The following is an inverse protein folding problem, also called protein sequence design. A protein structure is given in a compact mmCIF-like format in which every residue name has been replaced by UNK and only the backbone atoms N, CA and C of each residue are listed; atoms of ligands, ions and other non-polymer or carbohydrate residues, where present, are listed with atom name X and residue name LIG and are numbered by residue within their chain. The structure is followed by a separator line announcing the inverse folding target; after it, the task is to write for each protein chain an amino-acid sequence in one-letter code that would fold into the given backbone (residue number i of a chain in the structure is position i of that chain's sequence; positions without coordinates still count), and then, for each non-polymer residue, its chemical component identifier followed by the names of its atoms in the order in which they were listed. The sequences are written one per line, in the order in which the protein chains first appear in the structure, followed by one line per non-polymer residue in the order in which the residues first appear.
data_IF_749061033663
#
_entry.id   IF_749061033663
#
_cell.length_a   1.000
_cell.length_b   1.000
_cell.length_c   1.000
_cell.angle_alpha   90.00
_cell.angle_beta   90.00
_cell.angle_gamma   90.00
#
_symmetry.space_group_name_H-M   'P 1'
#
loop_
_entity.id
_entity.type
_entity.pdbx_description
1 polymer ?
#
# COMPACT_ATOMS: atom_id res chain seq x y z
N UNK A 1 16.85 -48.38 -42.23
CA UNK A 1 16.91 -47.58 -40.98
C UNK A 1 15.64 -46.88 -40.71
N UNK A 2 14.74 -47.72 -39.97
CA UNK A 2 13.30 -46.96 -39.55
C UNK A 2 13.17 -46.49 -38.14
N UNK A 3 13.12 -44.72 -38.76
CA UNK A 3 13.16 -44.26 -37.18
C UNK A 3 12.22 -44.28 -36.20
N UNK A 4 12.19 -44.63 -34.92
CA UNK A 4 11.45 -45.27 -34.12
C UNK A 4 10.68 -43.70 -34.18
N UNK A 5 9.63 -44.13 -34.23
CA UNK A 5 8.29 -43.04 -33.62
C UNK A 5 8.08 -42.87 -32.37
N UNK A 6 8.21 -41.48 -31.63
CA UNK A 6 8.32 -41.61 -30.31
C UNK A 6 7.07 -41.75 -29.86
N UNK A 7 6.68 -42.64 -29.17
CA UNK A 7 5.50 -42.71 -29.16
C UNK A 7 5.23 -41.99 -27.65
N UNK A 8 4.17 -40.71 -27.56
CA UNK A 8 4.00 -39.87 -26.52
C UNK A 8 2.98 -40.47 -25.83
N UNK A 9 3.75 -41.01 -24.25
CA UNK A 9 2.95 -41.64 -23.43
C UNK A 9 2.01 -40.93 -23.12
N UNK A 10 1.02 -41.08 -23.15
CA UNK A 10 -0.78 -41.06 -22.94
C UNK A 10 -0.36 -40.29 -21.84
N UNK A 11 -1.00 -38.86 -21.33
CA UNK A 11 -0.78 -38.26 -20.02
C UNK A 11 -1.83 -39.10 -18.70
N UNK A 12 -1.28 -39.20 -17.86
CA UNK A 12 -1.85 -39.86 -16.96
C UNK A 12 -2.76 -38.88 -16.26
N UNK A 13 -3.68 -39.60 -15.18
CA UNK A 13 -5.10 -38.85 -14.59
C UNK A 13 -4.37 -37.61 -13.42
N UNK A 14 -3.02 -37.75 -13.10
CA UNK A 14 -2.73 -36.73 -12.44
C UNK A 14 -1.96 -35.78 -12.89
N UNK A 15 -0.97 -36.03 -14.26
CA UNK A 15 -1.15 -35.17 -14.88
C UNK A 15 -2.20 -34.20 -15.74
N UNK A 16 -3.57 -34.63 -16.21
CA UNK A 16 -4.21 -33.77 -16.81
C UNK A 16 -4.88 -33.21 -15.56
N UNK A 17 -5.39 -33.49 -14.34
CA UNK A 17 -5.62 -32.55 -12.93
C UNK A 17 -4.70 -31.81 -12.81
N UNK A 18 -3.24 -31.75 -13.14
CA UNK A 18 -2.12 -30.40 -12.53
C UNK A 18 -2.35 -29.65 -13.57
N UNK A 19 -2.61 -29.89 -15.08
CA UNK A 19 -2.27 -29.04 -16.18
C UNK A 19 -3.80 -28.42 -16.34
N UNK A 20 -4.55 -29.23 -15.93
CA UNK A 20 -5.83 -28.33 -16.04
C UNK A 20 -6.15 -27.47 -14.88
N UNK A 21 -5.53 -27.42 -13.77
CA UNK A 21 -5.44 -26.36 -12.98
C UNK A 21 -4.53 -25.28 -13.17
N UNK A 22 -3.37 -25.41 -13.77
CA UNK A 22 -2.38 -24.52 -14.21
C UNK A 22 -3.15 -24.04 -15.57
N UNK A 23 -3.82 -24.53 -16.21
CA UNK A 23 -4.94 -23.42 -17.64
C UNK A 23 -5.85 -21.93 -16.32
N UNK A 24 -6.39 -22.89 -15.45
CA UNK A 24 -7.09 -22.44 -15.11
C UNK A 24 -6.34 -20.87 -13.96
N UNK A 25 -5.68 -21.26 -14.03
CA UNK A 25 -4.50 -20.07 -13.06
C UNK A 25 -4.32 -19.16 -14.37
N UNK A 26 -3.58 -19.52 -15.12
CA UNK A 26 -3.28 -18.74 -16.41
C UNK A 26 -4.24 -17.81 -16.76
N UNK A 27 -5.09 -18.33 -16.79
CA UNK A 27 -6.77 -17.52 -17.39
C UNK A 27 -7.38 -16.51 -16.31
N UNK A 28 -6.77 -17.09 -15.36
CA UNK A 28 -7.43 -16.05 -14.37
C UNK A 28 -6.23 -14.62 -13.98
N UNK A 29 -5.18 -14.83 -14.35
CA UNK A 29 -3.92 -14.19 -14.27
C UNK A 29 -4.23 -12.94 -15.12
N UNK A 30 -3.88 -13.70 -16.75
CA UNK A 30 -4.76 -13.01 -17.53
C UNK A 30 -6.08 -11.63 -17.62
N UNK A 31 -6.70 -12.44 -17.33
CA UNK A 31 -7.58 -11.81 -16.95
C UNK A 31 -7.34 -10.62 -15.74
N UNK A 32 -7.07 -10.66 -14.85
CA UNK A 32 -6.77 -10.11 -13.57
C UNK A 32 -6.15 -8.65 -13.94
N UNK A 33 -5.12 -9.27 -15.06
CA UNK A 33 -4.04 -7.84 -15.78
C UNK A 33 -4.89 -7.13 -16.45
N UNK A 34 -5.58 -7.81 -17.59
CA UNK A 34 -6.62 -6.93 -18.49
C UNK A 34 -7.39 -6.13 -17.74
N UNK A 35 -8.28 -6.52 -16.63
CA UNK A 35 -9.43 -5.47 -15.88
C UNK A 35 -8.50 -4.61 -15.01
N UNK A 36 -6.81 -4.54 -14.57
CA UNK A 36 -5.95 -3.70 -13.88
C UNK A 36 -5.94 -2.60 -15.11
N UNK A 37 -5.07 -3.11 -16.37
CA UNK A 37 -5.37 -2.40 -17.04
C UNK A 37 -6.33 -1.30 -17.88
N UNK A 38 -7.67 -1.54 -17.49
CA UNK A 38 -8.61 -1.18 -17.76
C UNK A 38 -8.77 0.33 -17.23
N UNK A 39 -8.16 0.24 -15.82
CA UNK A 39 -8.39 0.95 -14.87
C UNK A 39 -7.30 2.19 -14.84
N UNK A 40 -6.47 1.78 -15.82
CA UNK A 40 -4.48 2.56 -15.65
C UNK A 40 -4.92 3.56 -17.42
N UNK A 41 -3.77 3.97 -17.06
CA UNK A 41 -3.48 4.58 -18.61
C UNK A 41 -2.22 5.16 -18.70
N UNK A 42 -1.14 5.18 -19.73
CA UNK A 42 0.34 5.65 -20.52
C UNK A 42 0.81 4.44 -19.64
N UNK A 43 2.29 4.42 -19.81
CA UNK A 43 3.10 3.14 -19.52
C UNK A 43 2.47 2.10 -18.50
N UNK A 44 2.16 2.29 -17.25
CA UNK A 44 1.36 1.23 -16.55
C UNK A 44 0.16 0.57 -17.41
N UNK A 45 -0.50 0.90 -18.35
CA UNK A 45 -1.65 0.07 -18.69
C UNK A 45 -0.89 -0.52 -19.84
N UNK A 46 -0.11 -0.14 -20.15
CA UNK A 46 0.75 -1.02 -21.43
C UNK A 46 1.63 -2.47 -20.39
N UNK A 47 2.57 -2.14 -19.53
CA UNK A 47 3.27 -2.89 -18.80
C UNK A 47 1.96 -4.19 -18.61
N UNK A 48 1.17 -3.67 -18.42
CA UNK A 48 -0.40 -4.55 -17.55
C UNK A 48 -0.99 -6.07 -18.39
N UNK A 49 -0.90 -4.65 -20.28
CA UNK A 49 -1.46 -5.58 -21.14
C UNK A 49 -0.44 -6.40 -21.88
N UNK A 50 1.02 -6.45 -21.51
CA UNK A 50 2.51 -7.34 -21.69
C UNK A 50 2.60 -8.35 -20.81
N UNK A 51 1.85 -8.16 -19.89
CA UNK A 51 1.70 -9.51 -18.94
C UNK A 51 0.70 -10.27 -18.54
N UNK A 52 -0.31 -9.56 -19.34
CA UNK A 52 -1.95 -10.81 -19.83
C UNK A 52 -1.71 -11.05 -21.36
N UNK A 53 -0.62 -10.62 -21.81
CA UNK A 53 -0.02 -11.59 -23.32
C UNK A 53 0.85 -12.52 -23.01
N UNK A 54 1.47 -12.18 -21.89
CA UNK A 54 2.01 -13.26 -21.27
C UNK A 54 1.59 -14.78 -21.16
N UNK A 55 1.12 -14.35 -19.96
CA UNK A 55 -0.14 -15.19 -19.38
C UNK A 55 -0.93 -16.16 -21.11
N UNK A 56 -1.24 -15.20 -21.65
CA UNK A 56 -2.08 -15.94 -22.99
C UNK A 56 -1.00 -16.59 -23.26
N UNK A 57 0.24 -16.56 -23.89
CA UNK A 57 1.55 -17.54 -23.76
C UNK A 57 1.26 -18.95 -23.15
N UNK A 58 1.45 -18.75 -21.92
CA UNK A 58 1.43 -19.89 -20.93
C UNK A 58 0.05 -20.59 -21.60
N UNK A 59 -1.11 -20.34 -21.24
CA UNK A 59 -2.40 -20.78 -21.38
C UNK A 59 -1.95 -21.73 -22.81
N UNK A 60 -1.80 -21.19 -24.23
CA UNK A 60 -1.43 -22.08 -24.90
C UNK A 60 -0.72 -23.16 -24.70
N UNK A 61 0.27 -22.68 -24.15
CA UNK A 61 1.40 -24.40 -24.00
C UNK A 61 0.33 -24.60 -23.37
N UNK A 62 -0.08 -24.61 -22.15
CA UNK A 62 -0.97 -26.10 -21.24
C UNK A 62 -2.33 -26.52 -22.40
N UNK A 63 -3.01 -26.11 -23.24
CA UNK A 63 -3.98 -26.33 -24.26
C UNK A 63 -2.96 -27.43 -25.47
N UNK A 64 -1.88 -26.59 -25.31
CA UNK A 64 -1.16 -28.08 -26.33
C UNK A 64 -0.96 -29.02 -25.50
N UNK A 65 -0.89 -29.15 -24.35
CA UNK A 65 -0.55 -30.41 -23.54
C UNK A 65 -1.78 -31.43 -23.22
N UNK A 66 -2.35 -30.65 -23.01
CA UNK A 66 -4.36 -31.30 -22.59
C UNK A 66 -4.88 -31.31 -24.04
N UNK A 67 -4.63 -31.25 -25.12
CA UNK A 67 -5.65 -31.24 -26.14
C UNK A 67 -6.87 -31.41 -26.37
N UNK A 68 -7.69 -32.60 -26.32
CA UNK A 68 -9.16 -33.31 -26.04
C UNK A 68 -9.37 -33.21 -24.77
N UNK A 69 -8.47 -33.03 -23.93
CA UNK A 69 -8.72 -33.01 -22.30
C UNK A 69 -8.38 -31.58 -21.64
N UNK A 70 -8.91 -30.54 -22.77
CA UNK A 70 -8.99 -29.36 -21.79
C UNK A 70 -10.48 -28.95 -21.85
N UNK A 71 -11.48 -29.55 -22.33
CA UNK A 71 -12.65 -29.69 -22.09
C UNK A 71 -13.23 -30.66 -20.92
N UNK A 72 -14.53 -30.38 -20.35
CA UNK A 72 -15.02 -29.04 -19.93
C UNK A 72 -13.89 -27.97 -19.48
N UNK A 73 -14.57 -26.81 -19.68
CA UNK A 73 -13.15 -25.21 -18.99
C UNK A 73 -12.63 -25.52 -17.63
N UNK A 74 -11.77 -25.70 -17.50
CA UNK A 74 -11.76 -26.20 -16.03
C UNK A 74 -12.23 -24.50 -15.05
N UNK A 75 -12.79 -24.70 -14.25
CA UNK A 75 -13.43 -24.08 -12.94
C UNK A 75 -11.94 -23.34 -11.87
N UNK A 76 -11.73 -21.91 -11.80
CA UNK A 76 -10.73 -21.60 -10.85
C UNK A 76 -11.09 -22.12 -9.49
N UNK A 77 -10.39 -22.07 -8.64
CA UNK A 77 -10.49 -22.63 -7.05
C UNK A 77 -10.90 -21.48 -6.62
N UNK A 78 -12.16 -21.95 -5.37
CA UNK A 78 -13.08 -21.29 -4.81
C UNK A 78 -12.01 -19.98 -4.14
N UNK A 79 -10.76 -20.37 -3.63
CA UNK A 79 -9.81 -19.61 -3.22
C UNK A 79 -9.64 -17.86 -4.11
N UNK A 80 -9.22 -18.60 -5.33
CA UNK A 80 -8.73 -17.31 -6.30
C UNK A 80 -9.91 -16.46 -6.43
N UNK A 81 -11.44 -17.19 -6.64
CA UNK A 81 -12.60 -16.45 -6.44
C UNK A 81 -13.24 -15.27 -5.55
N UNK A 82 -12.78 -15.63 -4.34
CA UNK A 82 -12.75 -14.87 -3.13
C UNK A 82 -11.56 -13.57 -3.37
N UNK A 83 -10.66 -13.96 -3.75
CA UNK A 83 -9.30 -13.02 -4.21
C UNK A 83 -9.84 -12.39 -4.91
N UNK A 84 -10.21 -12.57 -6.45
CA UNK A 84 -11.32 -11.56 -7.09
C UNK A 84 -12.04 -10.52 -6.61
N UNK A 85 -12.78 -10.92 -5.83
CA UNK A 85 -13.78 -10.29 -5.13
C UNK A 85 -13.15 -9.48 -3.93
N UNK A 86 -12.41 -9.92 -3.26
CA UNK A 86 -11.55 -8.68 -2.53
C UNK A 86 -11.00 -7.93 -3.23
N UNK A 87 -10.00 -8.25 -4.14
CA UNK A 87 -9.63 -7.18 -4.98
C UNK A 87 -10.30 -6.32 -5.62
N UNK A 88 -11.56 -6.53 -6.27
CA UNK A 88 -12.77 -5.69 -6.50
C UNK A 88 -13.00 -4.28 -5.67
N UNK A 89 -13.34 -5.25 -4.24
CA UNK A 89 -13.74 -4.42 -3.04
C UNK A 89 -12.49 -4.01 -2.43
N UNK A 90 -11.53 -3.75 -3.14
CA UNK A 90 -10.05 -3.32 -1.84
C UNK A 90 -9.25 -2.47 -2.77
N UNK A 91 -9.29 -2.74 -4.22
CA UNK A 91 -9.07 -1.90 -4.89
C UNK A 91 -7.50 -1.95 -5.64
N UNK A 92 -6.65 -1.57 -6.67
CA UNK A 92 -5.76 -1.92 -7.75
C UNK A 92 -4.85 -2.45 -6.72
N UNK A 93 -4.15 -2.24 -5.89
CA UNK A 93 -3.65 -2.15 -5.07
C UNK A 93 -3.49 -3.56 -4.23
N UNK A 94 -4.37 -3.90 -3.82
CA UNK A 94 -4.86 -4.85 -3.19
C UNK A 94 -4.80 -6.29 -4.47
N UNK A 95 -5.07 -6.42 -5.69
CA UNK A 95 -5.22 -7.10 -6.54
C UNK A 95 -3.64 -7.26 -6.68
N UNK A 96 -2.96 -6.14 -7.12
CA UNK A 96 -1.29 -6.05 -7.45
C UNK A 96 -0.78 -7.18 -6.53
N UNK A 97 -0.90 -6.74 -4.85
CA UNK A 97 -0.51 -6.94 -4.19
C UNK A 97 -0.57 -8.74 -3.84
N UNK A 98 -1.87 -8.80 -4.16
CA UNK A 98 -2.21 -10.65 -4.34
C UNK A 98 -1.63 -11.57 -5.38
N UNK A 99 -1.64 -10.68 -6.90
CA UNK A 99 -0.92 -11.20 -7.59
C UNK A 99 0.50 -11.59 -7.83
N UNK A 100 0.99 -10.90 -6.96
CA UNK A 100 2.65 -10.73 -6.06
C UNK A 100 2.65 -11.99 -5.37
N UNK A 101 1.84 -12.77 -4.75
CA UNK A 101 1.56 -13.81 -4.09
C UNK A 101 1.24 -15.40 -4.48
N UNK A 102 0.34 -14.82 -5.72
CA UNK A 102 0.55 -16.21 -7.02
C UNK A 102 1.59 -16.48 -7.83
N UNK A 103 2.44 -15.21 -8.19
CA UNK A 103 3.44 -15.56 -8.46
C UNK A 103 4.55 -16.12 -7.82
N UNK A 104 4.65 -15.43 -6.80
CA UNK A 104 5.47 -16.54 -5.92
C UNK A 104 5.30 -17.86 -5.82
N UNK A 105 4.48 -18.29 -5.62
CA UNK A 105 4.12 -19.91 -5.51
C UNK A 105 4.09 -20.55 -6.73
N UNK A 106 4.35 -20.42 -7.84
CA UNK A 106 4.35 -20.83 -9.07
C UNK A 106 5.69 -22.26 -8.73
N UNK A 107 4.42 -23.26 -9.26
CA UNK A 107 4.81 -24.15 -8.95
C UNK A 107 5.87 -24.69 -9.69
N UNK A 108 5.94 -24.60 -10.88
CA UNK A 108 7.12 -24.54 -12.23
C UNK A 108 8.20 -24.62 -12.12
N UNK A 109 9.02 -24.37 -11.45
CA UNK A 109 10.35 -24.88 -11.07
C UNK A 109 10.35 -26.34 -10.92
N UNK A 110 9.35 -26.79 -9.84
CA UNK A 110 9.44 -28.62 -9.85
C UNK A 110 8.98 -29.14 -10.50
N UNK A 111 8.19 -28.77 -11.73
CA UNK A 111 7.65 -29.31 -12.43
C UNK A 111 8.35 -29.96 -13.85
N UNK A 112 8.34 -31.08 -14.03
CA UNK A 112 9.38 -31.67 -15.33
C UNK A 112 8.38 -31.01 -16.63
N UNK A 113 7.20 -31.16 -16.55
CA UNK A 113 6.49 -30.72 -17.48
C UNK A 113 6.14 -29.15 -18.06
N UNK A 114 6.50 -28.30 -17.26
CA UNK A 114 6.68 -26.80 -17.36
C UNK A 114 8.30 -26.38 -18.03
N UNK A 115 7.99 -26.20 -19.17
CA UNK A 115 9.32 -25.43 -19.79
C UNK A 115 10.39 -24.24 -18.36
N UNK A 116 11.61 -25.04 -18.99
CA UNK A 116 12.74 -23.98 -17.37
C UNK A 116 12.24 -22.23 -17.78
N UNK A 117 12.00 -21.84 -19.54
CA UNK A 117 11.60 -20.78 -19.82
C UNK A 117 10.50 -19.49 -18.69
N UNK A 118 9.19 -20.73 -19.02
CA UNK A 118 7.86 -20.22 -18.23
C UNK A 118 8.26 -20.24 -16.56
N UNK A 119 8.87 -21.17 -15.97
CA UNK A 119 9.31 -20.58 -14.51
C UNK A 119 10.15 -19.03 -14.38
N UNK A 120 10.82 -18.94 -15.57
CA UNK A 120 11.71 -17.66 -15.62
C UNK A 120 10.76 -16.75 -15.83
N UNK A 121 9.77 -16.60 -16.65
CA UNK A 121 8.40 -15.76 -17.44
C UNK A 121 7.82 -15.48 -15.83
N UNK A 122 7.30 -16.30 -15.22
CA UNK A 122 6.82 -16.16 -13.58
C UNK A 122 7.38 -15.67 -12.75
N UNK A 123 8.71 -15.30 -12.53
CA UNK A 123 9.75 -14.85 -11.76
C UNK A 123 9.94 -13.42 -12.02
N UNK A 124 10.15 -13.31 -13.27
CA UNK A 124 9.79 -11.87 -13.85
C UNK A 124 8.80 -11.03 -13.65
N UNK A 125 7.83 -11.74 -13.84
CA UNK A 125 6.19 -11.61 -13.54
C UNK A 125 6.03 -10.96 -11.92
N UNK A 126 6.25 -11.48 -11.40
CA UNK A 126 6.57 -11.84 -9.92
C UNK A 126 6.74 -10.36 -9.93
N UNK A 127 8.53 -9.87 -10.23
CA UNK A 127 9.36 -8.79 -9.86
C UNK A 127 8.43 -7.42 -10.98
N UNK A 128 7.95 -7.35 -11.89
CA UNK A 128 7.10 -6.07 -12.61
C UNK A 128 5.97 -6.34 -11.86
N UNK A 129 5.15 -7.04 -11.07
CA UNK A 129 3.79 -6.85 -10.23
C UNK A 129 4.41 -6.44 -8.89
N UNK A 130 5.63 -6.59 -8.30
CA UNK A 130 6.31 -5.85 -7.11
C UNK A 130 6.38 -4.61 -7.62
N UNK A 131 6.90 -4.07 -8.61
CA UNK A 131 7.36 -2.89 -8.73
C UNK A 131 6.48 -2.12 -8.82
N UNK A 132 5.26 -2.23 -10.03
CA UNK A 132 3.81 -2.10 -9.71
C UNK A 132 3.36 -1.44 -8.49
N UNK A 133 3.22 -2.65 -7.33
CA UNK A 133 2.68 -2.42 -6.54
C UNK A 133 3.41 -1.58 -5.22
N UNK A 134 4.84 -1.52 -5.49
CA UNK A 134 5.67 -0.63 -4.63
C UNK A 134 5.39 0.66 -5.31
N UNK A 135 5.30 1.20 -6.58
CA UNK A 135 4.80 2.88 -6.79
C UNK A 135 3.29 3.34 -6.41
N UNK A 136 2.68 1.82 -6.50
CA UNK A 136 0.99 2.41 -5.87
C UNK A 136 1.00 2.53 -4.69
N UNK A 137 2.33 2.02 -3.72
CA UNK A 137 2.05 1.45 -2.30
C UNK A 137 2.67 2.85 -1.52
N UNK A 138 3.77 3.51 -2.31
CA UNK A 138 4.26 4.61 -2.36
C UNK A 138 3.15 6.00 -2.25
N UNK A 139 2.69 6.06 -2.88
CA UNK A 139 1.05 7.10 -2.98
C UNK A 139 0.26 7.07 -2.25
N UNK A 140 -0.02 5.48 -1.97
CA UNK A 140 -1.00 5.09 -0.82
C UNK A 140 -0.61 5.36 1.00
N UNK A 141 0.81 4.75 1.25
CA UNK A 141 1.04 4.51 1.97
C UNK A 141 0.93 5.57 3.70
N UNK A 142 0.85 6.58 3.26
CA UNK A 142 0.64 7.74 4.23
C UNK A 142 -1.33 7.58 4.41
N UNK A 143 -2.02 7.35 3.72
CA UNK A 143 -3.44 7.63 3.85
C UNK A 143 -3.85 6.12 4.16
N UNK A 144 -3.76 5.30 3.44
CA UNK A 144 -3.78 3.51 3.84
C UNK A 144 -3.45 3.60 5.65
N UNK A 145 -2.10 3.81 6.13
CA UNK A 145 -1.45 3.39 7.39
C UNK A 145 -2.22 4.32 8.25
N UNK A 146 -2.97 5.39 8.18
CA UNK A 146 -3.52 6.35 8.99
C UNK A 146 -4.73 6.17 8.89
N UNK A 147 -5.87 5.52 7.91
CA UNK A 147 -6.82 4.60 7.97
C UNK A 147 -7.09 3.10 8.73
N UNK A 148 -5.98 2.39 8.53
CA UNK A 148 -5.91 1.19 9.38
C UNK A 148 -5.93 1.44 10.65
N UNK A 149 -4.55 2.64 11.15
CA UNK A 149 -4.34 2.37 12.37
C UNK A 149 -5.55 3.24 13.05
N UNK A 150 -5.99 4.28 12.41
CA UNK A 150 -7.35 4.71 12.90
C UNK A 150 -8.35 3.87 13.64
N UNK A 151 -8.57 2.93 12.36
CA UNK A 151 -9.78 2.11 12.35
C UNK A 151 -9.57 1.10 13.46
N UNK A 152 -7.92 0.45 13.44
CA UNK A 152 -7.57 -0.51 14.68
C UNK A 152 -8.00 -0.15 16.20
N UNK A 153 -6.94 1.30 15.95
CA UNK A 153 -7.22 2.28 17.21
C UNK A 153 -8.46 2.17 17.86
N UNK A 154 -9.30 2.66 16.82
CA UNK A 154 -10.92 2.74 17.43
C UNK A 154 -11.35 1.33 18.15
N UNK A 155 -11.42 0.61 17.56
CA UNK A 155 -11.49 -0.22 18.02
C UNK A 155 -10.88 -1.61 19.12
N UNK A 156 -9.69 -1.02 19.46
CA UNK A 156 -9.20 -0.96 20.59
C UNK A 156 -9.53 -0.71 21.61
N UNK A 157 -9.13 0.41 21.87
CA UNK A 157 -9.25 1.49 22.44
C UNK A 157 -10.78 1.61 22.89
N UNK A 158 -11.76 1.69 22.28
CA UNK A 158 -13.28 1.90 22.35
C UNK A 158 -13.84 0.44 23.39
N UNK A 159 -13.36 -0.72 23.01
CA UNK A 159 -13.76 -1.69 23.01
C UNK A 159 -12.82 -1.91 24.62
N UNK A 160 -11.77 -1.97 25.23
CA UNK A 160 -11.18 -1.62 26.49
C UNK A 160 -11.73 -0.82 26.99
N UNK A 161 -12.12 0.60 26.60
CA UNK A 161 -12.60 1.04 27.36
C UNK A 161 -14.52 0.63 27.98
N UNK A 162 -14.88 -0.24 27.53
CA UNK A 162 -16.61 -0.41 27.59
C UNK A 162 -16.61 -1.90 28.63
N UNK A 163 -15.50 -2.69 28.35
CA UNK A 163 -15.25 -3.95 28.94
C UNK A 163 -14.74 -3.36 30.80
N UNK A 164 -13.76 -2.10 30.78
CA UNK A 164 -13.48 -1.88 31.95
C UNK A 164 -14.72 -1.23 32.80
N UNK A 165 -15.34 -0.67 31.63
CA UNK A 165 -16.57 -0.01 32.69
C UNK A 165 -17.94 -0.94 32.71
N UNK A 166 -18.02 -2.20 31.96
CA UNK A 166 -18.38 -3.66 32.58
C UNK A 166 -18.46 -3.84 33.49
N UNK A 167 -16.58 -4.47 33.62
CA UNK A 167 -16.18 -5.05 34.53
C UNK A 167 -15.74 -4.01 36.00
N UNK A 168 -17.00 -2.95 36.22
CA UNK A 168 -17.15 -1.92 37.36
C UNK A 168 -17.99 -2.48 37.74
N UNK A 169 -19.07 -3.39 36.62
CA UNK A 169 -21.05 -3.18 37.36
C UNK A 169 -21.52 -2.37 36.66
N UNK A 170 -21.19 -1.42 35.59
CA UNK A 170 -21.89 -0.15 35.26
C UNK A 170 -22.99 -0.60 34.79
N UNK A 171 -23.99 0.47 34.81
CA UNK A 171 -25.33 0.19 34.26
C UNK A 171 -24.77 0.28 32.39
N UNK A 172 -26.17 -0.12 31.65
CA UNK A 172 -26.09 -0.36 30.25
C UNK A 172 -25.93 1.57 29.28
N UNK A 173 -26.95 2.34 30.44
CA UNK A 173 -26.77 3.72 30.02
C UNK A 173 -25.70 4.25 30.59
N UNK A 174 -24.71 3.91 31.44
CA UNK A 174 -23.14 4.58 31.75
C UNK A 174 -22.20 3.88 30.92
N UNK A 175 -22.52 2.41 30.15
CA UNK A 175 -21.44 2.09 29.22
C UNK A 175 -21.62 2.70 27.82
N UNK A 176 -23.16 2.76 27.29
CA UNK A 176 -23.36 3.76 25.89
C UNK A 176 -22.26 5.36 26.42
N UNK A 177 -22.80 5.88 27.34
CA UNK A 177 -22.48 7.23 27.86
C UNK A 177 -20.93 7.50 27.64
N UNK A 178 -20.23 6.39 28.32
CA UNK A 178 -18.88 6.86 27.92
C UNK A 178 -18.32 6.14 26.95
N UNK A 179 -18.23 4.83 26.25
CA UNK A 179 -18.17 4.74 25.18
C UNK A 179 -18.79 5.59 24.03
N UNK A 180 -19.98 6.46 24.07
CA UNK A 180 -19.77 7.49 23.02
C UNK A 180 -18.70 8.57 23.59
N UNK A 181 -18.72 9.06 24.76
CA UNK A 181 -17.75 9.81 25.03
C UNK A 181 -16.59 9.46 24.41
N UNK A 182 -16.34 8.08 24.76
CA UNK A 182 -14.87 7.77 24.18
C UNK A 182 -14.20 7.94 22.34
N UNK A 183 -15.45 7.32 21.64
CA UNK A 183 -15.77 7.73 20.06
C UNK A 183 -15.35 8.59 20.22
N UNK A 184 -15.87 10.02 20.31
CA UNK A 184 -15.80 11.51 20.18
C UNK A 184 -14.90 11.91 20.58
N UNK A 185 -14.21 11.68 21.51
CA UNK A 185 -12.66 12.11 22.50
C UNK A 185 -11.83 11.35 21.57
N UNK A 186 -11.86 10.22 21.02
CA UNK A 186 -10.89 9.89 20.59
C UNK A 186 -10.76 10.08 19.02
N UNK A 187 -11.68 10.39 18.57
CA UNK A 187 -11.88 10.71 17.23
C UNK A 187 -11.52 12.12 16.64
N UNK A 188 -12.04 13.27 17.95
CA UNK A 188 -11.30 14.14 17.69
C UNK A 188 -9.84 14.52 18.17
N UNK A 189 -9.18 13.38 19.26
CA UNK A 189 -7.90 13.86 19.37
C UNK A 189 -7.16 13.67 18.40
N UNK A 190 -7.45 12.01 17.53
CA UNK A 190 -6.91 11.66 16.30
C UNK A 190 -6.79 12.58 14.97
N UNK A 191 -7.96 13.44 14.83
CA UNK A 191 -7.93 13.95 13.52
C UNK A 191 -7.27 15.55 13.84
N UNK A 192 -7.15 15.98 15.53
CA UNK A 192 -6.00 17.35 15.76
C UNK A 192 -4.89 16.71 15.39
N UNK A 193 -4.68 15.54 15.82
CA UNK A 193 -3.36 15.10 15.98
C UNK A 193 -2.69 15.06 14.33
N UNK A 194 -3.23 14.28 13.73
CA UNK A 194 -3.60 14.25 12.29
C UNK A 194 -3.55 15.45 11.15
N UNK A 195 -4.25 16.53 11.42
CA UNK A 195 -4.01 17.80 11.32
C UNK A 195 -3.33 18.29 11.13
N UNK A 196 -2.51 18.60 12.51
CA UNK A 196 -1.35 18.83 13.01
C UNK A 196 -0.05 18.33 12.42
N UNK A 197 0.04 17.14 12.66
CA UNK A 197 1.21 16.19 11.68
C UNK A 197 1.46 16.60 10.28
N UNK A 198 0.33 16.60 10.05
CA UNK A 198 0.42 16.88 8.40
C UNK A 198 0.63 18.51 7.66
N UNK A 199 -0.09 19.51 8.67
CA UNK A 199 0.23 21.18 8.56
C UNK A 199 2.09 20.94 8.69
N UNK A 200 2.23 20.69 9.84
CA UNK A 200 3.81 20.54 10.06
C UNK A 200 4.69 19.58 8.79
N UNK A 201 4.65 18.62 8.19
CA UNK A 201 4.79 18.51 7.27
C UNK A 201 5.06 19.02 6.33
N UNK A 202 3.67 19.79 5.85
CA UNK A 202 3.97 20.65 4.84
C UNK A 202 4.75 22.06 4.87
N UNK A 203 4.64 22.74 6.46
CA UNK A 203 5.49 23.85 6.68
C UNK A 203 7.17 23.54 6.52
N UNK A 204 7.42 22.37 6.69
CA UNK A 204 8.81 21.80 6.61
C UNK A 204 9.32 21.73 5.04
N UNK A 205 8.02 21.28 3.98
CA UNK A 205 8.40 21.23 2.85
C UNK A 205 8.76 22.73 2.55
N UNK A 206 7.78 23.72 2.56
CA UNK A 206 7.46 24.90 2.40
C UNK A 206 8.98 25.87 2.70
N UNK A 207 9.63 25.34 4.08
CA UNK A 207 10.44 26.20 4.44
C UNK A 207 11.87 25.42 3.64
N UNK A 208 11.79 23.82 2.53
CA UNK A 208 12.50 23.66 2.13
C UNK A 208 12.52 24.13 0.66
N UNK A 209 11.86 24.60 0.12
CA UNK A 209 11.54 25.37 -1.34
C UNK A 209 12.63 26.27 -1.87
N UNK A 210 13.68 26.04 -2.57
CA UNK A 210 14.40 27.25 -2.66
C UNK A 210 13.91 28.55 -2.91
N UNK A 211 14.87 29.55 -2.63
CA UNK A 211 14.54 30.89 -3.44
C UNK A 211 14.74 30.98 -4.86
N UNK A 212 13.49 31.96 -5.31
CA UNK A 212 13.27 31.90 -6.63
C UNK A 212 14.03 32.89 -7.35
N UNK A 213 14.75 34.01 -6.44
CA UNK A 213 15.32 35.17 -6.59
C UNK A 213 17.28 34.50 -6.61
N UNK A 214 17.25 33.18 -5.87
CA UNK A 214 18.69 33.10 -6.01
C UNK A 214 19.31 32.20 -7.21
N UNK A 215 18.73 31.66 -8.56
CA UNK A 215 18.63 31.78 -9.63
C UNK A 215 19.33 32.50 -10.19
N UNK A 216 18.68 33.86 -10.27
CA UNK A 216 18.85 35.39 -10.71
C UNK A 216 20.38 35.61 -9.93
N UNK A 217 20.65 35.21 -8.75
CA UNK A 217 21.57 36.35 -8.24
C UNK A 217 23.22 35.37 -8.83
N UNK A 218 23.16 34.04 -9.36
CA UNK A 218 23.94 33.60 -9.74
C UNK A 218 24.98 34.30 -10.75
N UNK A 219 24.72 35.27 -11.46
CA UNK A 219 25.59 35.84 -12.15
C UNK A 219 26.28 36.52 -11.52
N UNK A 220 25.69 37.42 -10.54
CA UNK A 220 26.83 38.19 -9.68
C UNK A 220 27.85 37.64 -8.48
N UNK A 221 27.50 36.22 -8.58
CA UNK A 221 28.69 35.40 -7.59
C UNK A 221 30.19 35.68 -8.01
N UNK A 222 31.05 35.87 -6.83
CA UNK A 222 32.36 36.02 -7.20
C UNK A 222 32.62 34.35 -7.26
N UNK A 223 33.56 34.05 -8.41
CA UNK A 223 33.72 33.18 -8.92
C UNK A 223 35.34 32.15 -8.45
N UNK A 224 35.53 33.33 -7.63
CA UNK A 224 36.68 32.95 -7.16
C UNK A 224 36.15 32.63 -5.75
N UNK A 225 35.26 32.86 -4.94
CA UNK A 225 35.06 32.87 -3.53
C UNK A 225 34.47 31.23 -3.53
N UNK A 226 33.93 30.48 -5.24
CA UNK A 226 33.26 29.45 -4.76
C UNK A 226 32.38 28.98 -4.09
N UNK A 227 31.24 30.24 -3.68
CA UNK A 227 30.31 30.15 -3.08
C UNK A 227 29.21 28.66 -3.60
N UNK A 228 29.12 28.72 -4.88
CA UNK A 228 28.26 27.66 -5.38
C UNK A 228 28.61 26.85 -4.97
N UNK A 229 29.59 26.07 -4.94
CA UNK A 229 30.58 24.90 -4.75
C UNK A 229 29.94 24.45 -3.30
N UNK A 230 30.16 25.04 -2.38
CA UNK A 230 29.35 25.83 -0.90
C UNK A 230 28.10 24.74 -0.78
N UNK A 231 27.39 25.23 -1.45
CA UNK A 231 26.07 24.75 -1.86
C UNK A 231 25.82 23.50 -2.20
N UNK A 232 26.47 22.96 -3.59
CA UNK A 232 26.48 22.03 -3.86
C UNK A 232 27.24 20.64 -2.80
N UNK A 233 28.24 21.07 -2.03
CA UNK A 233 28.41 20.49 -0.92
C UNK A 233 27.26 20.29 0.11
N UNK A 234 26.74 21.06 0.54
CA UNK A 234 25.73 21.52 1.58
C UNK A 234 24.53 20.24 1.47
N UNK A 235 24.16 20.34 -0.42
CA UNK A 235 23.41 19.16 -0.98
C UNK A 235 24.15 17.78 -0.90
N UNK A 236 25.43 17.44 -0.30
CA UNK A 236 26.10 16.24 -0.13
C UNK A 236 26.64 15.83 -1.38
N UNK A 237 27.05 16.83 -2.04
CA UNK A 237 28.16 16.22 -3.41
C UNK A 237 29.52 16.23 -2.52
N UNK A 238 30.44 15.62 -2.72
CA UNK A 238 31.71 15.80 -1.82
C UNK A 238 32.37 16.81 -2.74
N UNK A 239 33.43 17.07 -2.25
CA UNK A 239 34.52 18.85 -2.69
C UNK A 239 34.73 18.75 -4.22
N UNK A 240 35.44 17.51 -4.42
CA UNK A 240 35.98 17.50 -6.08
C UNK A 240 34.68 17.58 -7.02
N UNK A 241 33.85 17.17 -6.84
CA UNK A 241 32.31 16.65 -7.58
C UNK A 241 31.51 18.30 -7.85
N UNK A 242 31.50 18.94 -6.21
CA UNK A 242 30.83 20.10 -6.34
C UNK A 242 31.71 21.53 -6.73
N UNK A 243 32.82 21.13 -6.44
CA UNK A 243 33.83 22.34 -7.49
C UNK A 243 33.96 22.01 -9.06
N UNK A 244 33.59 20.77 -9.41
CA UNK A 244 33.65 20.96 -10.93
C UNK A 244 32.40 20.75 -11.38
N UNK A 245 31.16 20.65 -10.43
CA UNK A 245 29.92 21.55 -11.04
C UNK A 245 29.72 22.53 -11.11
N UNK A 246 29.97 23.67 -9.80
CA UNK A 246 30.04 25.02 -9.89
C UNK A 246 30.91 25.46 -11.11
N UNK A 247 32.17 25.48 -11.04
CA UNK A 247 32.85 25.33 -12.53
C UNK A 247 32.11 25.15 -13.64
N UNK A 248 31.53 24.34 -13.87
CA UNK A 248 30.55 24.09 -15.44
C UNK A 248 29.84 24.93 -15.53
N UNK A 249 28.48 25.41 -14.26
CA UNK A 249 27.81 26.36 -14.12
C UNK A 249 28.01 27.48 -14.27
N UNK A 250 29.01 28.06 -13.58
CA UNK A 250 29.93 29.35 -13.97
C UNK A 250 30.44 29.57 -15.95
N UNK A 251 30.45 27.92 -16.25
CA UNK A 251 31.19 28.15 -17.76
C UNK A 251 30.11 28.20 -18.43
N UNK A 252 28.76 27.97 -18.08
CA UNK A 252 27.35 28.12 -18.91
C UNK A 252 27.17 28.91 -19.18
N UNK A 253 27.28 29.97 -17.72
CA UNK A 253 26.15 31.52 -17.27
C UNK A 253 27.42 32.34 -18.67
N UNK A 254 28.83 32.15 -18.83
CA UNK A 254 29.67 32.52 -19.27
C UNK A 254 29.68 32.72 -20.87
N UNK A 255 29.00 31.28 -21.29
CA UNK A 255 28.75 31.06 -22.72
C UNK A 255 27.48 31.99 -23.13
N UNK A 256 26.24 31.84 -22.25
CA UNK A 256 25.16 32.91 -21.81
C UNK A 256 25.46 34.11 -22.29
N UNK A 257 26.05 34.68 -21.61
CA UNK A 257 26.34 35.92 -21.51
C UNK A 257 27.24 36.62 -22.84
N UNK A 258 28.02 35.68 -23.18
CA UNK A 258 28.95 35.88 -24.64
C UNK A 258 27.79 36.24 -25.99
N UNK A 259 26.78 35.51 -25.49
CA UNK A 259 26.06 35.62 -26.80
C UNK A 259 24.83 36.62 -26.83
N UNK A 260 25.03 38.15 -26.06
CA UNK A 260 24.52 38.65 -26.23
C UNK A 260 24.36 39.77 -27.19
N UNK A 261 23.10 39.49 -27.97
CA UNK A 261 22.16 39.91 -29.25
C UNK A 261 20.92 39.44 -28.59
N UNK A 262 19.75 40.49 -29.55
CA UNK A 262 18.30 40.23 -29.01
C UNK A 262 17.53 39.27 -28.47
N UNK A 263 18.55 38.03 -28.45
CA UNK A 263 17.82 36.71 -28.01
C UNK A 263 18.58 36.52 -26.17
N UNK A 264 18.80 37.35 -25.81
CA UNK A 264 19.71 37.17 -24.30
C UNK A 264 18.13 36.61 -22.86
N UNK A 265 17.01 37.45 -23.82
CA UNK A 265 15.64 36.92 -22.68
C UNK A 265 15.44 35.40 -22.84
N UNK A 266 15.09 34.78 -23.68
CA UNK A 266 14.72 33.58 -24.33
C UNK A 266 16.12 32.68 -24.15
N UNK A 267 16.88 32.56 -23.52
CA UNK A 267 18.20 32.33 -23.33
C UNK A 267 18.25 31.72 -22.19
N UNK A 268 18.36 32.80 -21.27
CA UNK A 268 17.88 32.55 -19.94
C UNK A 268 16.56 31.31 -19.76
N UNK A 269 15.67 32.04 -20.38
CA UNK A 269 14.37 31.23 -19.70
C UNK A 269 14.26 29.66 -20.43
N UNK A 270 15.31 29.42 -21.68
CA UNK A 270 15.52 28.03 -22.19
C UNK A 270 16.48 27.79 -20.90
N UNK A 271 17.10 28.08 -20.04
CA UNK A 271 18.11 27.37 -19.23
C UNK A 271 17.09 26.93 -18.16
N UNK A 272 17.60 25.09 -17.59
CA UNK A 272 16.91 24.78 -16.15
C UNK A 272 17.26 25.59 -15.28
N UNK A 273 16.52 25.84 -14.36
CA UNK A 273 17.05 26.67 -12.90
C UNK A 273 17.93 25.28 -12.31
N UNK A 274 19.02 26.14 -11.66
CA UNK A 274 19.81 24.91 -10.92
C UNK A 274 19.10 24.65 -9.87
N UNK A 275 17.79 25.13 -9.44
CA UNK A 275 17.12 24.80 -8.33
C UNK A 275 15.79 24.10 -8.51
N UNK A 276 15.26 24.64 -10.05
CA UNK A 276 14.09 23.74 -10.65
C UNK A 276 13.98 22.22 -10.00
N UNK A 277 15.07 21.30 -10.29
CA UNK A 277 14.89 19.67 -9.71
C UNK A 277 14.62 19.63 -8.43
N UNK A 278 14.78 20.38 -7.59
CA UNK A 278 14.75 20.65 -6.33
C UNK A 278 12.76 20.79 -6.12
N UNK A 279 12.27 22.22 -6.65
CA UNK A 279 11.40 22.36 -7.13
C UNK A 279 9.99 21.45 -7.36
N UNK A 280 10.51 20.73 -8.28
CA UNK A 280 9.34 19.44 -9.08
C UNK A 280 9.58 18.06 -8.03
N UNK A 281 10.85 18.14 -6.84
CA UNK A 281 10.53 16.84 -6.16
C UNK A 281 9.89 17.57 -5.34
N UNK A 282 9.74 18.71 -4.14
CA UNK A 282 9.30 18.89 -3.49
C UNK A 282 7.56 19.37 -3.82
N UNK A 283 7.56 19.94 -4.95
CA UNK A 283 6.15 20.10 -5.54
C UNK A 283 5.24 18.51 -5.13
N UNK A 284 5.86 17.39 -6.07
CA UNK A 284 5.82 15.75 -6.12
C UNK A 284 5.78 15.20 -4.27
N UNK A 285 6.73 15.74 -3.29
CA UNK A 285 6.18 15.32 -1.98
C UNK A 285 5.14 16.29 -1.28
N UNK A 286 4.96 17.72 -1.78
CA UNK A 286 4.01 18.08 -1.17
C UNK A 286 2.22 17.39 -1.47
N UNK A 287 2.25 16.66 -2.43
CA UNK A 287 0.86 16.57 -3.27
C UNK A 287 0.84 15.37 -2.64
N UNK A 288 1.96 14.42 -2.20
CA UNK A 288 1.53 13.30 -1.40
C UNK A 288 1.31 13.03 -0.03
N UNK A 289 1.67 14.54 0.95
CA UNK A 289 1.26 14.48 1.77
C UNK A 289 0.39 14.99 1.99
N UNK A 290 -0.88 15.29 1.05
CA UNK A 290 -1.69 15.52 1.08
C UNK A 290 -2.50 16.79 1.59
N UNK A 291 -3.99 17.06 1.83
CA UNK A 291 -4.16 18.50 2.51
C UNK A 291 -4.73 18.22 3.75
N UNK A 292 -4.37 18.58 4.98
CA UNK A 292 -4.37 18.51 6.42
C UNK A 292 -6.07 18.20 6.91
N UNK A 293 -6.79 19.16 6.29
CA UNK A 293 -8.21 18.92 6.68
C UNK A 293 -8.61 17.22 6.03
N UNK A 294 -8.06 16.98 4.96
CA UNK A 294 -8.79 15.74 4.46
C UNK A 294 -8.19 14.99 5.19
N UNK A 295 -6.81 14.67 5.93
CA UNK A 295 -6.31 13.55 6.59
C UNK A 295 -7.45 13.60 7.90
N UNK A 296 -7.10 14.61 8.47
CA UNK A 296 -7.97 14.68 9.80
C UNK A 296 -9.42 14.52 9.89
N UNK A 297 -9.93 14.55 8.85
CA UNK A 297 -11.30 14.15 8.13
C UNK A 297 -11.37 12.49 7.74
N UNK A 298 -10.47 12.08 7.56
CA UNK A 298 -10.07 10.69 7.12
C UNK A 298 -9.99 9.74 8.59
N UNK A 299 -9.20 10.80 9.10
CA UNK A 299 -8.50 9.76 10.35
C UNK A 299 -9.87 9.66 11.47
N UNK A 300 -10.78 11.04 11.46
CA UNK A 300 -11.60 11.01 12.53
C UNK A 300 -12.72 9.93 11.97
N UNK A 301 -13.30 9.54 10.50
CA UNK A 301 -14.14 8.70 10.11
C UNK A 301 -13.46 7.40 9.97
N UNK A 302 -12.23 7.18 10.17
CA UNK A 302 -11.56 5.38 10.04
C UNK A 302 -11.77 5.17 12.03
N UNK A 303 -11.31 6.32 12.97
CA UNK A 303 -11.21 5.86 14.31
C UNK A 303 -13.09 5.74 14.63
N UNK A 304 -13.98 6.98 14.53
CA UNK A 304 -14.90 6.60 14.81
C UNK A 304 -15.56 5.64 13.95
N UNK A 305 -15.55 4.98 13.01
CA UNK A 305 -16.20 3.87 12.78
C UNK A 305 -15.65 2.66 13.44
N UNK A 306 -14.70 2.46 13.41
CA UNK A 306 -13.96 1.55 14.51
C UNK A 306 -14.25 1.40 16.29
N UNK A 307 -14.74 2.64 16.47
CA UNK A 307 -15.08 2.81 18.02
C UNK A 307 -16.49 2.53 18.07
N UNK A 308 -17.45 2.68 16.89
CA UNK A 308 -18.62 2.27 17.30
C UNK A 308 -19.21 1.59 17.20
N UNK A 309 -17.96 0.10 16.80
CA UNK A 309 -18.33 -1.17 16.77
C UNK A 309 -18.88 -2.27 17.84
N UNK A 310 -17.83 -1.86 18.84
CA UNK A 310 -18.09 -2.56 20.42
C UNK A 310 -19.62 -1.66 21.06
N UNK A 311 -19.86 -0.64 20.65
CA UNK A 311 -21.24 0.06 21.09
C UNK A 311 -22.67 -0.31 20.73
N UNK A 312 -22.45 -1.25 19.00
CA UNK A 312 -23.82 -1.73 18.44
C UNK A 312 -24.12 -2.76 19.33
N UNK A 313 -23.77 -4.05 20.05
CA UNK A 313 -24.90 -4.90 21.21
C UNK A 313 -25.36 -3.85 21.77
N UNK A 314 -25.30 -2.86 22.40
CA UNK A 314 -25.66 -2.45 23.62
C UNK A 314 -26.87 -1.23 22.68
N UNK A 315 -26.14 -0.18 21.94
CA UNK A 315 -27.56 0.29 21.12
C UNK A 315 -28.83 -0.52 20.33
N UNK A 316 -28.41 -1.57 19.79
CA UNK A 316 -29.57 -2.50 20.03
C UNK A 316 -29.90 -3.11 20.90
N UNK A 317 -29.95 -2.69 22.15
CA UNK A 317 -30.67 -3.12 23.39
C UNK A 317 -30.01 -4.36 23.89
N UNK A 318 -29.01 -5.19 23.92
CA UNK A 318 -28.68 -5.81 24.64
C UNK A 318 -27.87 -5.36 25.73
N UNK A 319 -27.98 -6.13 26.83
CA UNK A 319 -27.58 -6.37 27.92
C UNK A 319 -25.93 -6.64 29.11
N UNK A 320 -25.83 -6.30 29.31
CA UNK A 320 -24.85 -7.04 30.46
C UNK A 320 -23.74 -7.68 29.60
N UNK A 321 -23.38 -9.02 30.13
CA UNK A 321 -22.37 -9.91 29.71
C UNK A 321 -22.65 -10.35 28.23
N UNK A 322 -23.66 -10.57 27.93
CA UNK A 322 -24.81 -10.99 26.45
C UNK A 322 -24.02 -10.33 25.57
N UNK A 323 -24.18 -8.45 25.93
CA UNK A 323 -23.80 -7.77 24.94
C UNK A 323 -22.13 -7.66 25.22
N UNK A 324 -21.38 -7.84 26.02
CA UNK A 324 -19.99 -7.51 26.10
C UNK A 324 -19.85 -8.73 24.95
N UNK A 325 -20.01 -10.19 25.88
CA UNK A 325 -19.46 -11.17 24.60
C UNK A 325 -19.65 -10.59 23.21
N UNK A 326 -20.59 -10.34 22.58
CA UNK A 326 -21.06 -10.21 21.17
C UNK A 326 -20.11 -8.49 20.64
N UNK A 327 -19.92 -7.83 21.99
CA UNK A 327 -19.01 -6.43 21.52
C UNK A 327 -17.56 -7.33 21.08
N UNK A 328 -17.08 -8.11 21.92
CA UNK A 328 -15.86 -8.63 22.05
C UNK A 328 -15.49 -9.83 20.26
N UNK A 329 -16.93 -10.41 20.45
CA UNK A 329 -16.60 -11.49 19.11
C UNK A 329 -16.65 -9.92 17.94
N UNK A 330 -17.92 -9.28 17.45
CA UNK A 330 -17.40 -8.21 16.86
C UNK A 330 -16.04 -7.44 16.28
N UNK A 331 -15.82 -7.50 17.17
CA UNK A 331 -14.53 -6.42 17.29
C UNK A 331 -13.06 -7.76 17.35
N UNK A 332 -13.44 -8.61 17.57
CA UNK A 332 -12.30 -9.87 16.99
C UNK A 332 -12.06 -10.24 16.08
N UNK A 333 -13.56 -10.32 15.42
CA UNK A 333 -13.32 -10.40 13.73
C UNK A 333 -13.01 -9.73 13.37
N UNK A 334 -13.51 -7.84 13.37
CA UNK A 334 -13.07 -6.64 13.21
C UNK A 334 -11.14 -6.97 12.92
N UNK A 335 -10.77 -7.23 14.34
CA UNK A 335 -9.31 -6.82 13.98
C UNK A 335 -8.45 -8.05 13.82
N UNK A 336 -9.31 -9.22 13.12
CA UNK A 336 -8.79 -10.44 12.42
C UNK A 336 -8.79 -10.12 10.76
N UNK A 337 -10.05 -9.10 10.48
CA UNK A 337 -9.88 -9.01 9.10
C UNK A 337 -9.29 -7.72 8.84
N UNK A 338 -9.02 -6.62 9.82
CA UNK A 338 -8.26 -5.47 9.36
C UNK A 338 -6.52 -5.65 9.36
N UNK A 339 -6.28 -6.82 10.32
CA UNK A 339 -4.69 -7.40 10.18
C UNK A 339 -4.32 -8.53 9.24
N UNK A 340 -5.31 -9.12 8.40
CA UNK A 340 -5.63 -9.76 7.31
C UNK A 340 -5.32 -8.71 6.49
N UNK A 341 -6.01 -7.81 6.10
CA UNK A 341 -5.74 -6.80 5.16
C UNK A 341 -4.58 -6.41 5.03
N UNK A 342 -4.02 -6.08 6.51
CA UNK A 342 -2.25 -5.28 6.60
C UNK A 342 -1.40 -6.26 5.80
N UNK A 343 -1.69 -7.65 6.11
CA UNK A 343 -0.71 -8.58 5.82
C UNK A 343 -0.84 -8.80 4.67
N UNK A 344 -1.84 -9.14 3.71
CA UNK A 344 -2.06 -9.26 1.92
C UNK A 344 -1.09 -7.53 1.10
N UNK A 345 -1.49 -6.38 1.95
CA UNK A 345 -0.69 -5.63 1.40
C UNK A 345 0.39 -4.73 1.53
N UNK A 346 1.03 -5.62 2.79
CA UNK A 346 2.40 -6.13 2.97
C UNK A 346 3.18 -6.69 2.47
N UNK A 347 2.64 -7.62 1.89
CA UNK A 347 3.07 -9.24 1.11
C UNK A 347 3.17 -9.97 2.09
N UNK A 348 3.15 -10.47 2.91
CA UNK A 348 2.91 -11.30 3.87
C UNK A 348 2.05 -12.03 4.16
N UNK A 349 2.36 -13.31 4.80
CA UNK A 349 1.10 -14.05 5.51
C UNK A 349 0.43 -13.33 6.51
N UNK A 350 -0.96 -13.50 5.91
CA UNK A 350 -1.77 -12.66 6.40
C UNK A 350 -2.61 -13.19 8.04
N UNK A 351 -2.51 -14.84 8.26
CA UNK A 351 -3.11 -15.14 9.32
C UNK A 351 -1.94 -14.84 10.54
N UNK A 352 -0.76 -14.80 10.30
CA UNK A 352 0.17 -14.57 11.90
C UNK A 352 -0.18 -12.96 12.23
N UNK A 353 -0.48 -12.52 11.18
CA UNK A 353 -1.05 -10.74 11.46
C UNK A 353 -2.63 -10.40 11.69
N UNK A 354 -3.01 -11.02 11.43
CA UNK A 354 -4.38 -11.09 12.11
C UNK A 354 -4.39 -11.85 13.61
N UNK A 355 -3.40 -12.58 13.93
CA UNK A 355 -3.71 -13.27 15.04
C UNK A 355 -3.01 -12.39 15.80
N UNK A 356 -1.81 -11.99 15.86
CA UNK A 356 -1.08 -10.65 16.47
C UNK A 356 -2.02 -9.59 16.70
N UNK A 357 -2.39 -9.01 15.61
CA UNK A 357 -3.89 -7.93 15.87
C UNK A 357 -4.86 -8.20 16.98
N UNK A 358 -5.62 -9.53 16.57
CA UNK A 358 -6.87 -9.87 17.70
C UNK A 358 -5.77 -10.17 19.30
N UNK A 359 -4.69 -10.88 19.67
CA UNK A 359 -4.52 -10.82 20.68
C UNK A 359 -3.96 -9.49 21.65
N UNK A 360 -3.31 -8.74 20.93
CA UNK A 360 -3.10 -7.33 21.08
C UNK A 360 -4.40 -6.72 21.29
N UNK A 361 -5.24 -6.53 20.79
CA UNK A 361 -7.18 -5.91 21.10
C UNK A 361 -7.42 -6.65 22.56
N UNK A 362 -7.46 -8.07 22.93
CA UNK A 362 -7.78 -8.54 23.20
C UNK A 362 -7.08 -8.67 24.96
N UNK A 363 -5.72 -8.13 24.53
CA UNK A 363 -4.90 -8.46 25.64
C UNK A 363 -5.39 -6.45 26.59
N UNK A 364 -5.24 -6.03 25.76
CA UNK A 364 -5.89 -4.49 26.55
C UNK A 364 -7.19 -4.50 26.95
N UNK A 365 -7.95 -4.90 26.27
CA UNK A 365 -9.59 -5.70 26.55
C UNK A 365 -9.29 -6.21 27.82
N UNK A 366 -8.60 -7.13 28.04
CA UNK A 366 -8.74 -8.39 29.19
C UNK A 366 -7.63 -7.36 30.29
N UNK A 367 -6.88 -6.41 30.04
CA UNK A 367 -6.83 -5.65 31.14
C UNK A 367 -7.26 -5.13 32.07
N UNK A 368 -8.28 -4.18 31.49
CA UNK A 368 -9.03 -3.15 31.40
C UNK A 368 -10.45 -3.88 32.02
N UNK A 369 -10.93 -4.79 31.32
CA UNK A 369 -11.73 -5.45 32.39
C UNK A 369 -11.19 -6.19 33.97
N UNK A 370 -9.92 -6.55 33.92
CA UNK A 370 -9.61 -6.80 35.36
C UNK A 370 -8.95 -5.54 35.82
N UNK A 371 -8.90 -4.54 35.51
CA UNK A 371 -9.08 -3.71 36.37
C UNK A 371 -10.24 -2.65 36.86
N UNK A 372 -11.39 -3.03 35.44
CA UNK A 372 -13.10 -2.98 36.15
C UNK A 372 -13.18 -3.39 37.91
N UNK A 373 -12.36 -4.99 37.50
CA UNK A 373 -12.96 -5.81 38.18
C UNK A 373 -12.19 -5.19 39.57
N UNK A 374 -11.39 -4.76 39.44
CA UNK A 374 -10.83 -4.32 40.83
C UNK A 374 -11.20 -2.86 42.23
N UNK A 375 -11.79 -2.43 40.62
CA UNK A 375 -12.58 -1.16 41.05
C UNK A 375 -14.25 -1.36 42.16
N UNK A 376 -14.81 -2.37 41.26
CA UNK A 376 -16.04 -2.63 41.89
C UNK A 376 -15.97 -3.30 43.22
N UNK A 377 -15.04 -4.05 43.63
CA UNK A 377 -14.70 -4.81 44.56
C UNK A 377 -14.16 -3.29 45.89
N UNK A 378 -13.43 -2.26 45.26
CA UNK A 378 -13.02 -1.55 45.90
C UNK A 378 -13.95 -0.41 46.87
N UNK A 379 -15.00 -0.68 45.85
CA UNK A 379 -16.25 0.58 46.13
C UNK A 379 -17.27 0.07 47.12
N UNK A 380 -17.74 -1.35 46.57
CA UNK A 380 -18.48 -1.98 47.64
C UNK A 380 -18.01 -2.54 48.88
#
# INVERSE_FOLDING_TARGET
MTQSLNTATEPTRAQIRRWRRYLAEERMEARTYRALAEQRTGEERQVLLGLAEAEGRHEEYWLSLLGEHALPAPHPPLRTRISAMLAYMFGTIFVLAMAQRTEQRSSYEDDDDAPAQMAADERIHGEVVRSLAERSRQTLAGTFRAAVFGINDGLVSNLALILGVVGAGMTTSNILTTGIAGLLAGALSMAAGEWVSVRSQRELLDASIPDPEADRSLPSLDVDANELALLFRARGEDAEHADAHAAEVFRQLAEAEGRVGEDAEDTYAMRRPIFASQNEQNAGASEEVGTPIRAAASSFICFATGALLPLIPYILGLNGMLAAGVAVGLVGFALMFTGGIVGVLSGRPPAPRALRQLLIGFGAAGATFALGLLFETSVA
#
